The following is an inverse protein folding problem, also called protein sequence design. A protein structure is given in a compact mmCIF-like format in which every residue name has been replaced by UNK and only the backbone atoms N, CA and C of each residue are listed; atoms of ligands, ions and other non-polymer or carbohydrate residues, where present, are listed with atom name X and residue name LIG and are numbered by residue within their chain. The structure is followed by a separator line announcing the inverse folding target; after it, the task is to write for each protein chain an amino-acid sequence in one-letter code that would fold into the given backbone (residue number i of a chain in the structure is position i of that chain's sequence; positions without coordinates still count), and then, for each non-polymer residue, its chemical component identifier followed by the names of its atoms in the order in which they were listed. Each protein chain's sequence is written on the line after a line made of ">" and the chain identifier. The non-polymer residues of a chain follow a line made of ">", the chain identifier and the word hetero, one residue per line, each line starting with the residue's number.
data_IF_730905924919
#
_entry.id   IF_730905924919
#
_cell.length_a   1.000
_cell.length_b   1.000
_cell.length_c   1.000
_cell.angle_alpha   90.00
_cell.angle_beta   90.00
_cell.angle_gamma   90.00
#
_symmetry.space_group_name_H-M   'P 1'
#
loop_
_entity.id
_entity.type
_entity.pdbx_description
1 polymer ?
#
# COMPACT_ATOMS: atom_id res chain seq x y z
N UNK A 1 29.87 -18.84 16.30
CA UNK A 1 29.34 -17.27 17.10
C UNK A 1 28.91 -16.47 16.26
N UNK A 2 30.28 -15.97 15.13
CA UNK A 2 29.53 -15.10 14.71
C UNK A 2 28.54 -15.16 13.45
N UNK A 3 28.49 -16.34 13.07
CA UNK A 3 27.17 -16.71 12.09
C UNK A 3 25.97 -16.34 12.72
N UNK A 4 25.98 -17.00 13.86
CA UNK A 4 24.28 -16.98 14.51
C UNK A 4 24.06 -15.68 14.75
N UNK A 5 24.93 -14.67 15.12
CA UNK A 5 24.21 -13.40 15.21
C UNK A 5 24.35 -12.20 13.85
N UNK A 6 25.02 -12.63 12.85
CA UNK A 6 24.66 -12.50 11.61
C UNK A 6 23.11 -12.78 10.82
N UNK A 7 22.82 -14.22 11.25
CA UNK A 7 21.80 -14.67 10.86
C UNK A 7 20.63 -13.63 11.96
N UNK A 8 20.27 -13.85 13.05
CA UNK A 8 19.48 -12.98 13.88
C UNK A 8 19.41 -11.58 13.75
N UNK A 9 20.40 -10.85 12.82
CA UNK A 9 20.24 -9.90 12.58
C UNK A 9 19.66 -9.55 11.53
N UNK A 10 19.61 -10.41 10.63
CA UNK A 10 19.08 -10.73 9.39
C UNK A 10 17.66 -10.56 9.46
N UNK A 11 17.77 -11.62 10.34
CA UNK A 11 16.29 -12.22 10.25
C UNK A 11 15.33 -10.84 10.77
N UNK A 12 15.79 -10.02 11.54
CA UNK A 12 15.53 -9.12 12.37
C UNK A 12 15.01 -7.86 11.27
N UNK A 13 15.79 -7.72 10.40
CA UNK A 13 15.85 -6.80 9.31
C UNK A 13 14.88 -6.99 8.62
N UNK A 14 14.62 -8.33 8.14
CA UNK A 14 13.47 -8.92 7.01
C UNK A 14 12.55 -8.86 7.50
N UNK A 15 12.66 -8.80 8.96
CA UNK A 15 10.86 -9.04 9.59
C UNK A 15 10.41 -7.18 9.95
N UNK A 16 11.44 -6.38 9.89
CA UNK A 16 10.97 -4.43 9.97
C UNK A 16 10.45 -4.53 9.01
N UNK A 17 9.90 -4.77 7.92
CA UNK A 17 9.87 -4.50 6.23
C UNK A 17 8.10 -5.60 6.34
N UNK A 18 7.86 -5.81 7.18
CA UNK A 18 6.50 -6.38 7.21
C UNK A 18 5.30 -4.91 7.95
N UNK A 19 4.18 -5.09 7.21
CA UNK A 19 3.73 -4.01 7.96
C UNK A 19 2.80 -4.95 9.20
N UNK A 20 3.12 -4.73 10.56
CA UNK A 20 2.65 -5.02 11.41
C UNK A 20 2.26 -3.62 12.26
N UNK A 21 1.06 -3.88 12.53
CA UNK A 21 0.09 -3.06 13.59
C UNK A 21 -1.39 -2.28 12.86
N UNK A 22 -1.96 -1.62 13.78
CA UNK A 22 -2.48 -0.42 13.34
C UNK A 22 -2.51 0.34 12.59
N UNK A 23 -2.95 0.61 11.41
CA UNK A 23 -2.59 2.27 10.52
C UNK A 23 -3.50 2.94 11.43
N UNK A 24 -2.92 4.05 11.98
CA UNK A 24 -4.07 5.26 11.57
C UNK A 24 -4.40 6.14 10.57
N UNK A 25 -5.83 5.96 10.10
CA UNK A 25 -5.67 6.51 8.55
C UNK A 25 -7.04 7.66 8.71
N UNK A 26 -6.99 8.32 7.93
CA UNK A 26 -8.36 9.02 7.99
C UNK A 26 -9.32 8.06 7.08
N UNK A 27 -10.77 8.73 8.42
CA UNK A 27 -12.07 7.95 7.65
C UNK A 27 -12.48 8.66 6.17
N UNK A 28 -12.26 9.62 5.73
CA UNK A 28 -13.03 10.67 4.77
C UNK A 28 -11.85 10.76 3.21
N UNK A 29 -10.56 10.52 3.80
CA UNK A 29 -9.59 10.55 2.19
C UNK A 29 -8.78 9.29 2.49
N UNK A 30 -8.58 8.66 3.84
CA UNK A 30 -7.94 7.62 3.65
C UNK A 30 -6.33 7.21 3.93
N UNK A 31 -6.01 8.52 3.75
CA UNK A 31 -4.57 8.74 3.69
C UNK A 31 -4.02 8.65 5.60
N UNK A 32 -2.67 8.20 6.00
CA UNK A 32 -2.40 7.39 6.86
C UNK A 32 -1.52 8.62 7.47
N UNK A 33 -1.57 8.81 8.78
CA UNK A 33 -0.95 9.77 10.15
C UNK A 33 0.46 8.86 10.00
N UNK A 34 1.90 9.69 10.22
CA UNK A 34 3.05 9.27 10.50
C UNK A 34 2.65 9.83 11.43
N UNK A 35 3.94 9.50 13.07
CA UNK A 35 4.85 9.55 14.21
C UNK A 35 4.71 11.27 13.95
N UNK A 36 5.13 11.99 12.65
CA UNK A 36 5.66 13.20 13.22
C UNK A 36 4.14 13.94 13.11
N UNK A 37 3.05 13.65 12.64
CA UNK A 37 1.60 13.99 12.60
C UNK A 37 1.44 14.41 11.51
N UNK A 38 1.92 14.40 10.05
CA UNK A 38 1.52 14.13 8.75
C UNK A 38 0.88 13.33 8.02
N UNK A 39 0.18 13.78 7.34
CA UNK A 39 -0.77 12.55 6.41
C UNK A 39 -0.58 12.61 4.89
N UNK A 40 -0.07 11.10 4.91
CA UNK A 40 0.35 10.80 3.52
C UNK A 40 -0.92 10.23 2.43
N UNK A 41 -0.61 9.67 1.70
CA UNK A 41 -1.00 8.61 1.14
C UNK A 41 -0.59 7.79 1.45
N UNK A 42 -1.53 6.47 1.39
CA UNK A 42 -1.54 4.92 1.80
C UNK A 42 -0.99 4.18 1.13
N UNK A 43 -0.53 4.54 -0.19
CA UNK A 43 0.57 3.84 -1.41
C UNK A 43 1.67 4.20 -0.90
N UNK A 44 1.82 5.22 -0.65
CA UNK A 44 2.88 6.01 -0.09
C UNK A 44 3.81 5.55 1.29
N UNK A 45 2.80 5.51 2.29
CA UNK A 45 3.11 4.40 3.23
C UNK A 45 3.69 3.01 2.85
N UNK A 46 2.81 2.53 2.26
CA UNK A 46 2.45 0.97 2.26
C UNK A 46 4.30 0.83 1.07
N UNK A 47 4.38 1.39 0.04
CA UNK A 47 5.95 1.39 -0.79
C UNK A 47 6.98 1.89 0.23
N UNK A 48 6.88 2.43 1.40
CA UNK A 48 8.40 3.08 1.98
C UNK A 48 8.17 1.98 3.34
N UNK A 49 7.01 0.81 4.08
CA UNK A 49 7.30 -0.09 4.90
C UNK A 49 6.96 -1.62 4.10
N UNK A 50 7.07 -1.56 3.20
CA UNK A 50 6.80 -2.80 2.31
C UNK A 50 7.98 -3.22 1.09
N UNK A 51 7.79 -4.24 0.42
CA UNK A 51 8.39 -4.61 -0.57
C UNK A 51 7.62 -4.17 -1.64
N UNK A 52 6.35 -4.14 -1.96
CA UNK A 52 5.58 -3.68 -2.69
C UNK A 52 5.54 -2.48 -3.43
N UNK A 53 5.11 -2.64 -5.32
CA UNK A 53 5.42 -1.51 -5.74
C UNK A 53 3.48 -1.14 -6.35
N UNK A 54 3.04 0.34 -6.43
CA UNK A 54 1.68 0.61 -7.22
C UNK A 54 1.76 0.87 -8.58
N UNK A 55 1.01 -0.13 -9.74
CA UNK A 55 0.44 -0.16 -10.73
C UNK A 55 -0.41 1.10 -10.78
N UNK A 56 -1.04 2.39 -11.81
CA UNK A 56 -1.77 2.84 -12.33
C UNK A 56 -3.03 2.05 -13.00
N UNK A 57 -3.76 1.42 -11.99
CA UNK A 57 -5.09 0.91 -13.50
C UNK A 57 -6.55 1.54 -13.02
N UNK A 58 -7.35 0.90 -13.55
CA UNK A 58 -8.51 1.42 -12.96
C UNK A 58 -9.61 -0.24 -13.11
N UNK A 59 -10.45 -0.57 -12.44
CA UNK A 59 -11.20 -1.62 -11.64
C UNK A 59 -12.15 -1.56 -12.83
N UNK A 60 -12.98 -2.93 -13.75
CA UNK A 60 -13.81 -2.52 -14.40
C UNK A 60 -15.12 -1.68 -13.92
N UNK A 61 -15.17 -1.41 -12.51
CA UNK A 61 -16.68 -0.80 -12.17
C UNK A 61 -15.54 0.83 -12.27
N UNK A 62 -14.75 1.34 -11.77
CA UNK A 62 -14.30 2.36 -12.26
C UNK A 62 -14.30 2.58 -13.54
N UNK A 63 -13.79 1.74 -14.48
CA UNK A 63 -13.51 1.85 -16.18
C UNK A 63 -15.26 2.09 -16.59
N UNK A 64 -15.92 1.07 -15.75
CA UNK A 64 -17.37 1.42 -16.35
C UNK A 64 -17.89 2.81 -16.63
N UNK A 65 -17.77 3.20 -14.92
CA UNK A 65 -18.36 4.63 -14.32
C UNK A 65 -17.84 5.81 -15.53
N UNK A 66 -16.43 6.25 -15.19
CA UNK A 66 -15.53 6.99 -16.18
C UNK A 66 -15.81 6.92 -17.89
N UNK A 67 -15.75 5.92 -18.03
CA UNK A 67 -15.81 5.88 -19.53
C UNK A 67 -16.92 4.86 -19.84
N UNK A 68 -18.33 5.15 -19.77
CA UNK A 68 -19.62 3.96 -19.80
C UNK A 68 -19.68 4.13 -21.41
N UNK A 69 -19.25 4.43 -22.69
CA UNK A 69 -19.55 4.51 -24.18
C UNK A 69 -18.38 3.46 -24.32
N UNK A 70 -17.29 3.04 -23.48
CA UNK A 70 -16.13 2.24 -24.09
C UNK A 70 -16.33 0.76 -23.13
N UNK A 71 -16.99 0.82 -22.03
CA UNK A 71 -17.00 -0.39 -21.42
C UNK A 71 -18.23 -0.49 -20.61
N UNK A 72 -19.48 0.19 -20.61
CA UNK A 72 -20.93 0.10 -20.70
C UNK A 72 -21.07 -0.94 -21.78
N UNK A 73 -22.11 -1.80 -21.19
CA UNK A 73 -22.96 -2.72 -22.23
C UNK A 73 -23.83 -2.00 -23.03
N UNK A 74 -23.72 -0.89 -23.71
CA UNK A 74 -25.20 -1.02 -24.64
C UNK A 74 -24.82 -2.32 -25.92
N UNK A 75 -25.57 -3.13 -25.49
CA UNK A 75 -26.28 -3.48 -26.71
C UNK A 75 -26.20 -3.53 -27.60
N UNK A 76 -25.76 -3.72 -28.26
CA UNK A 76 -26.05 -4.19 -30.19
C UNK A 76 -27.26 -4.89 -30.29
#
# INVERSE_FOLDING_TARGET
>A
MVEQRTKDLQDALDNVKTLRGMLPICASCKKVRNDDGYWSQIEVFIRDHSDADFSHGLCPDCATKLYPRYYGKEKK
#
